data_IF_028588671954
#
_entry.id   IF_028588671954
#
_cell.length_a   1.000
_cell.length_b   1.000
_cell.length_c   1.000
_cell.angle_alpha   90.00
_cell.angle_beta   90.00
_cell.angle_gamma   90.00
#
_symmetry.space_group_name_H-M   'P 1'
#
loop_
_entity.id
_entity.type
_entity.pdbx_description
1 polymer ?
#
# COMPACT_ATOMS: atom_id res chain seq x y z
N UNK A 1 31.59 43.39 3.60
CA UNK A 1 32.66 43.61 3.60
C UNK A 1 33.19 43.36 4.60
N UNK A 2 34.22 42.34 5.22
CA UNK A 2 35.82 42.00 5.04
C UNK A 2 35.70 43.21 6.16
N UNK A 3 36.20 42.47 7.33
CA UNK A 3 38.18 41.48 7.43
C UNK A 3 37.42 40.32 8.00
N UNK A 4 38.17 39.44 7.52
CA UNK A 4 38.73 38.21 7.83
C UNK A 4 40.27 38.59 8.70
N UNK A 5 40.53 37.90 9.44
CA UNK A 5 41.52 37.07 9.85
C UNK A 5 41.47 35.70 11.10
N UNK A 6 42.22 34.46 10.46
CA UNK A 6 42.26 33.06 11.47
C UNK A 6 43.55 33.43 12.05
N UNK A 7 43.95 32.24 13.03
CA UNK A 7 44.79 32.08 13.26
C UNK A 7 44.87 31.42 15.21
N UNK A 8 45.20 30.49 15.73
CA UNK A 8 45.04 29.35 15.41
C UNK A 8 45.63 28.54 16.56
N UNK A 9 45.28 26.90 16.76
CA UNK A 9 45.97 26.31 17.84
C UNK A 9 44.97 26.29 19.34
N UNK A 10 45.21 24.93 19.78
CA UNK A 10 45.26 24.79 20.88
C UNK A 10 43.96 23.70 21.24
N UNK A 11 44.25 22.30 21.40
CA UNK A 11 43.98 20.84 22.13
C UNK A 11 43.79 21.60 23.34
N UNK A 12 41.95 21.41 23.51
CA UNK A 12 41.79 20.92 25.22
C UNK A 12 40.91 20.05 25.17
N UNK A 13 40.91 18.92 25.52
CA UNK A 13 39.87 18.26 25.65
C UNK A 13 38.75 18.59 26.82
N UNK A 14 38.07 19.07 26.12
CA UNK A 14 36.19 19.25 27.08
C UNK A 14 35.46 17.91 26.85
N UNK A 15 35.36 16.66 26.88
CA UNK A 15 33.76 15.72 26.84
C UNK A 15 32.76 16.59 27.86
N UNK A 16 32.76 17.83 27.11
CA UNK A 16 31.12 18.70 27.66
C UNK A 16 30.47 17.72 26.62
N UNK A 17 29.29 17.23 27.45
CA UNK A 17 27.85 16.65 27.05
C UNK A 17 27.34 18.07 26.37
N UNK A 18 26.92 18.30 25.04
CA UNK A 18 26.38 19.35 24.67
C UNK A 18 25.03 19.05 25.43
N UNK A 19 24.72 19.83 26.89
CA UNK A 19 23.55 20.60 27.00
C UNK A 19 22.93 20.66 26.33
N UNK A 20 22.12 20.24 24.81
CA UNK A 20 21.12 20.87 24.28
C UNK A 20 19.85 21.14 25.15
N UNK A 21 19.82 23.05 25.44
CA UNK A 21 18.60 23.25 26.50
C UNK A 21 17.63 22.69 26.32
N UNK A 22 16.57 22.25 27.54
CA UNK A 22 15.48 21.15 26.83
C UNK A 22 14.52 21.73 26.34
N UNK A 23 14.59 22.93 26.01
CA UNK A 23 13.64 24.02 24.53
C UNK A 23 14.05 23.73 23.74
N UNK A 24 15.37 22.52 23.41
CA UNK A 24 15.23 22.26 21.62
C UNK A 24 15.62 20.61 21.80
N UNK A 25 15.14 20.54 22.82
CA UNK A 25 14.76 18.68 22.35
C UNK A 25 13.61 18.24 21.96
N UNK A 26 13.33 17.73 20.99
CA UNK A 26 12.78 17.47 19.88
C UNK A 26 11.64 16.51 21.26
N UNK A 27 10.06 17.25 20.91
CA UNK A 27 9.58 16.09 21.98
C UNK A 27 9.53 15.07 21.42
N UNK A 28 9.34 13.58 22.79
CA UNK A 28 8.76 12.43 22.31
C UNK A 28 7.97 12.07 21.28
N UNK A 29 7.91 11.30 20.71
CA UNK A 29 7.21 11.37 19.10
C UNK A 29 5.63 10.82 19.49
N UNK A 30 5.70 9.61 20.83
CA UNK A 30 5.17 8.73 21.24
C UNK A 30 4.00 9.48 22.73
N UNK A 31 4.46 10.56 22.84
CA UNK A 31 4.09 12.11 23.71
C UNK A 31 3.39 12.33 22.97
N UNK A 32 4.05 13.05 21.45
CA UNK A 32 3.18 13.74 20.26
C UNK A 32 1.67 12.98 20.17
N UNK A 33 1.85 11.28 19.67
CA UNK A 33 0.85 10.96 19.48
C UNK A 33 -0.81 10.89 20.74
N UNK A 34 -0.35 10.51 21.80
CA UNK A 34 -0.93 10.24 22.87
C UNK A 34 -1.51 11.68 23.39
N UNK A 35 -0.42 13.00 23.34
CA UNK A 35 -1.38 13.78 23.72
C UNK A 35 -2.18 15.43 22.19
N UNK A 36 -1.52 14.56 21.31
CA UNK A 36 -2.42 15.60 20.71
C UNK A 36 -4.14 15.31 20.32
N UNK A 37 -4.65 16.10 20.23
CA UNK A 37 -6.28 16.39 20.25
C UNK A 37 -7.08 15.66 19.02
N UNK A 38 -7.65 14.72 18.95
CA UNK A 38 -8.51 14.70 17.99
C UNK A 38 -8.97 15.89 17.39
N UNK A 39 -9.27 16.04 15.74
CA UNK A 39 -10.37 16.43 15.14
C UNK A 39 -11.63 16.46 15.96
N UNK A 40 -12.39 17.64 15.75
CA UNK A 40 -13.89 17.14 16.19
C UNK A 40 -14.75 16.83 15.28
N UNK A 41 -14.95 15.21 15.55
CA UNK A 41 -16.08 14.38 14.55
C UNK A 41 -16.89 15.20 14.19
N UNK A 42 -17.64 15.59 12.56
CA UNK A 42 -18.81 16.24 12.14
C UNK A 42 -19.99 15.28 13.17
N UNK A 43 -20.89 16.33 13.37
CA UNK A 43 -22.48 16.01 13.87
C UNK A 43 -23.13 15.29 13.26
N UNK A 44 -22.82 15.18 11.87
CA UNK A 44 -23.65 14.27 10.70
C UNK A 44 -23.69 12.87 10.70
N UNK A 45 -23.30 12.28 11.75
CA UNK A 45 -23.03 10.84 11.07
C UNK A 45 -23.87 10.34 12.98
N UNK A 46 -24.98 9.58 12.89
CA UNK A 46 -25.96 9.26 13.59
C UNK A 46 -25.25 8.31 14.73
N UNK A 47 -25.38 9.20 16.14
CA UNK A 47 -25.48 8.83 17.44
C UNK A 47 -26.11 7.41 17.49
N UNK A 48 -25.49 6.56 18.46
CA UNK A 48 -25.67 5.18 19.48
C UNK A 48 -26.61 5.02 18.85
N UNK A 49 -26.61 3.98 17.92
CA UNK A 49 -27.34 2.53 17.32
C UNK A 49 -26.89 1.64 18.49
N UNK A 50 -27.50 0.70 19.01
CA UNK A 50 -27.14 -0.54 20.01
C UNK A 50 -26.10 -1.34 19.19
N UNK A 51 -25.05 -1.69 19.58
CA UNK A 51 -23.34 -2.56 18.86
C UNK A 51 -24.35 -3.44 18.17
N UNK A 52 -25.40 -4.54 18.43
CA UNK A 52 -26.37 -5.50 17.80
C UNK A 52 -27.04 -5.07 17.00
N UNK A 53 -27.54 -3.82 16.61
CA UNK A 53 -28.25 -3.11 15.57
C UNK A 53 -27.76 -2.77 14.15
N UNK A 54 -26.12 -3.34 14.54
CA UNK A 54 -25.22 -2.20 13.24
C UNK A 54 -25.18 -2.96 12.46
N UNK A 55 -25.12 -2.97 10.73
CA UNK A 55 -24.11 -3.41 10.37
C UNK A 55 -23.17 -3.31 10.05
N UNK A 56 -22.19 -4.72 9.54
CA UNK A 56 -20.69 -4.36 8.90
C UNK A 56 -20.17 -3.22 8.69
N UNK A 57 -20.93 -3.09 7.67
CA UNK A 57 -20.95 -1.43 6.73
C UNK A 57 -21.34 -0.57 7.94
N UNK A 58 -21.64 -0.56 9.00
CA UNK A 58 -21.82 0.71 9.71
C UNK A 58 -20.55 0.98 10.57
N UNK A 59 -20.04 -0.70 11.14
CA UNK A 59 -19.40 -0.83 12.20
C UNK A 59 -17.76 0.01 11.75
N UNK A 60 -17.68 -0.83 10.54
CA UNK A 60 -16.36 -0.19 9.40
C UNK A 60 -16.66 0.95 9.29
N UNK A 61 -17.29 1.73 8.81
CA UNK A 61 -17.73 3.18 8.97
C UNK A 61 -17.20 3.88 10.21
N UNK A 62 -17.83 3.43 11.60
CA UNK A 62 -17.16 3.88 12.67
C UNK A 62 -15.83 3.87 12.53
N UNK A 63 -15.12 2.96 12.39
CA UNK A 63 -13.62 2.85 12.55
C UNK A 63 -13.03 3.52 11.44
N UNK A 64 -13.18 3.72 10.44
CA UNK A 64 -12.94 4.79 9.30
C UNK A 64 -12.82 5.88 10.06
N UNK A 65 -13.59 6.56 10.70
CA UNK A 65 -13.87 7.58 11.55
C UNK A 65 -12.98 7.95 12.53
N UNK A 66 -13.24 6.64 13.35
CA UNK A 66 -11.89 6.63 14.74
C UNK A 66 -10.52 7.01 13.83
N UNK A 67 -10.18 6.22 13.00
CA UNK A 67 -8.87 6.42 12.03
C UNK A 67 -8.98 8.35 11.31
N UNK A 68 -9.26 8.16 10.69
CA UNK A 68 -9.29 9.67 10.23
C UNK A 68 -9.03 10.93 11.09
N UNK A 69 -10.19 11.27 12.23
CA UNK A 69 -10.60 12.13 13.06
C UNK A 69 -9.23 11.66 14.43
N UNK A 70 -8.81 10.92 14.48
CA UNK A 70 -7.65 10.03 15.35
C UNK A 70 -6.46 10.36 15.42
N UNK A 71 -6.19 9.58 14.50
CA UNK A 71 -4.66 9.59 13.75
C UNK A 71 -4.18 10.45 13.26
N UNK A 72 -4.81 11.31 11.95
CA UNK A 72 -4.62 12.18 11.11
C UNK A 72 -3.89 13.16 11.54
N UNK A 73 -4.52 14.12 12.92
CA UNK A 73 -3.91 15.11 13.44
C UNK A 73 -2.95 14.56 13.93
N UNK A 74 -2.57 13.55 14.34
CA UNK A 74 -1.14 13.36 15.17
C UNK A 74 0.05 13.13 14.29
N UNK A 75 -0.09 12.25 13.61
CA UNK A 75 0.47 12.21 12.58
C UNK A 75 0.58 13.27 11.44
N UNK A 76 0.02 14.12 10.94
CA UNK A 76 0.22 15.62 10.55
C UNK A 76 1.12 16.19 11.65
N UNK A 77 1.22 16.39 12.77
CA UNK A 77 2.01 17.25 13.37
C UNK A 77 3.08 16.58 13.86
N UNK A 78 3.54 15.14 13.61
CA UNK A 78 4.89 14.51 13.43
C UNK A 78 5.30 15.09 12.28
N UNK A 79 4.59 15.00 10.91
CA UNK A 79 5.39 15.67 9.82
C UNK A 79 5.34 17.05 9.46
N UNK A 80 4.83 17.99 10.29
CA UNK A 80 5.18 19.27 10.25
C UNK A 80 6.26 19.38 11.29
N UNK A 81 6.56 18.33 11.93
CA UNK A 81 7.99 18.88 13.03
C UNK A 81 9.12 17.64 12.64
N UNK A 82 9.01 17.04 11.44
CA UNK A 82 9.68 16.37 10.63
C UNK A 82 10.43 15.10 11.99
N UNK A 83 9.60 14.58 11.92
CA UNK A 83 10.09 13.04 12.83
C UNK A 83 9.56 11.89 11.76
N UNK A 84 10.13 10.75 12.51
CA UNK A 84 10.06 9.69 11.73
C UNK A 84 10.72 9.12 10.54
N UNK A 85 11.87 9.88 10.13
CA UNK A 85 12.46 9.79 8.64
C UNK A 85 13.43 8.49 9.44
N UNK A 86 13.90 8.80 10.46
CA UNK A 86 14.25 7.45 10.36
C UNK A 86 14.38 5.83 9.68
N UNK A 87 14.91 5.50 9.26
CA UNK A 87 14.66 4.16 7.94
C UNK A 87 14.92 3.03 9.34
N UNK A 88 14.11 1.85 9.09
CA UNK A 88 14.72 0.52 10.69
C UNK A 88 15.14 -0.55 9.69
N UNK A 89 15.28 -0.07 8.30
CA UNK A 89 15.52 -1.34 7.46
C UNK A 89 14.51 -1.38 5.79
N UNK A 90 14.93 -2.48 4.98
CA UNK A 90 14.08 -2.87 3.72
C UNK A 90 12.73 -3.51 4.12
N UNK A 91 11.62 -3.12 3.24
CA UNK A 91 10.58 -3.73 3.38
C UNK A 91 10.71 -5.14 2.52
N UNK A 92 10.41 -5.91 3.31
CA UNK A 92 10.04 -7.40 2.88
C UNK A 92 9.44 -7.89 1.32
N UNK A 93 10.16 -8.37 0.79
CA UNK A 93 9.02 -8.72 -0.18
C UNK A 93 9.69 -7.06 -1.51
N UNK A 94 10.24 -6.27 -1.01
CA UNK A 94 10.70 -4.96 -1.58
C UNK A 94 12.01 -4.57 -1.64
N UNK A 95 12.75 -5.54 -1.90
CA UNK A 95 14.49 -5.39 -1.21
C UNK A 95 14.74 -4.29 -2.31
N UNK A 96 15.51 -3.24 -1.67
CA UNK A 96 16.23 -2.55 -2.72
C UNK A 96 15.33 -1.12 -3.61
N UNK A 97 13.82 -1.37 -2.61
CA UNK A 97 12.68 -0.66 -3.43
C UNK A 97 11.94 0.43 -2.30
N UNK A 98 11.78 0.16 -1.35
CA UNK A 98 11.14 0.69 -0.19
C UNK A 98 11.73 0.23 1.09
N UNK A 99 11.96 1.65 2.17
CA UNK A 99 12.10 1.78 3.25
C UNK A 99 11.21 1.19 4.50
N UNK A 100 11.26 0.96 5.76
CA UNK A 100 10.50 0.98 6.97
C UNK A 100 11.18 2.28 7.21
N UNK A 101 10.34 3.39 7.30
CA UNK A 101 10.64 4.38 8.53
C UNK A 101 10.00 4.37 9.83
N UNK A 102 10.40 4.91 11.18
CA UNK A 102 9.66 5.38 12.02
C UNK A 102 8.61 5.82 12.09
N UNK A 103 8.36 6.89 10.88
CA UNK A 103 6.82 6.81 10.91
C UNK A 103 5.70 5.68 10.74
N UNK A 104 5.85 5.20 9.69
CA UNK A 104 5.00 3.92 9.45
C UNK A 104 5.03 2.65 10.04
N UNK A 105 5.99 2.41 11.23
CA UNK A 105 5.68 1.49 12.46
C UNK A 105 4.79 2.05 13.30
N UNK A 106 5.22 3.22 13.90
CA UNK A 106 4.44 4.51 14.23
C UNK A 106 2.60 4.18 13.96
N UNK A 107 2.64 5.04 12.87
CA UNK A 107 1.82 4.72 11.90
C UNK A 107 0.55 3.23 11.97
N UNK A 108 1.36 2.31 11.53
CA UNK A 108 0.55 1.12 12.10
C UNK A 108 0.15 0.19 13.52
N UNK A 109 1.12 0.49 14.21
CA UNK A 109 1.16 0.12 15.41
C UNK A 109 -0.46 1.25 15.93
N UNK A 110 -0.19 2.64 15.26
CA UNK A 110 -1.56 3.48 16.05
C UNK A 110 -2.83 3.10 15.10
N UNK A 111 -2.62 2.28 13.94
CA UNK A 111 -3.54 2.11 13.53
C UNK A 111 -4.36 0.94 14.23
N UNK A 112 -3.61 -0.23 14.72
CA UNK A 112 -3.76 -1.82 15.54
C UNK A 112 -5.09 -1.31 16.74
N UNK A 113 -4.17 -0.26 17.50
CA UNK A 113 -4.85 0.09 18.59
C UNK A 113 -6.14 0.71 18.63
N UNK A 114 -6.33 1.37 16.69
CA UNK A 114 -7.76 1.75 17.30
C UNK A 114 -8.57 1.06 16.54
N UNK A 115 -8.13 0.01 15.58
CA UNK A 115 -8.74 -1.17 14.61
C UNK A 115 -8.94 -2.41 16.36
N UNK A 116 -8.13 -3.03 16.49
CA UNK A 116 -8.89 -3.51 18.08
C UNK A 116 -9.32 -3.26 18.92
N UNK A 117 -9.49 -1.54 19.46
CA UNK A 117 -10.66 -1.30 20.40
C UNK A 117 -11.55 -0.58 19.79
N UNK A 118 -11.97 -0.53 18.49
CA UNK A 118 -13.52 -0.14 17.53
C UNK A 118 -14.18 -1.85 17.23
N UNK A 119 -12.80 -2.66 16.88
CA UNK A 119 -13.39 -4.40 16.84
C UNK A 119 -14.43 -5.10 18.23
N UNK A 120 -13.40 -4.88 18.93
CA UNK A 120 -13.80 -5.27 20.77
C UNK A 120 -14.83 -4.59 20.76
N UNK A 121 -15.29 -3.40 20.42
CA UNK A 121 -16.66 -2.47 20.52
C UNK A 121 -17.58 -2.65 20.10
N UNK A 122 -17.43 -3.00 19.11
CA UNK A 122 -18.67 -3.94 18.25
C UNK A 122 -19.10 -5.35 17.69
N UNK A 123 -17.84 -6.32 18.29
CA UNK A 123 -17.96 -7.29 18.39
C UNK A 123 -17.45 -7.83 16.34
N UNK A 124 -16.30 -6.64 16.00
CA UNK A 124 -16.29 -7.10 14.58
C UNK A 124 -15.14 -7.83 14.14
N UNK A 125 -15.02 -9.48 13.71
CA UNK A 125 -13.81 -9.82 13.54
C UNK A 125 -12.86 -9.28 11.31
N UNK A 126 -12.03 -9.25 11.70
CA UNK A 126 -11.13 -8.53 10.35
C UNK A 126 -9.65 -8.98 10.21
N UNK A 127 -9.20 -8.63 8.91
CA UNK A 127 -7.69 -8.74 9.16
C UNK A 127 -7.33 -7.48 8.71
N UNK A 128 -6.13 -7.07 8.79
CA UNK A 128 -5.31 -6.38 7.96
C UNK A 128 -4.47 -6.87 7.37
N UNK A 129 -4.02 -6.71 6.21
CA UNK A 129 -2.83 -6.72 5.35
C UNK A 129 -1.90 -5.09 5.21
N UNK A 130 -0.82 -4.98 6.04
CA UNK A 130 -0.41 -4.10 6.04
C UNK A 130 0.73 -4.13 5.40
N UNK A 131 1.81 -2.95 5.00
CA UNK A 131 3.23 -3.30 4.25
C UNK A 131 4.21 -3.31 5.28
N UNK A 132 4.20 -3.67 6.84
CA UNK A 132 4.77 -3.88 7.42
C UNK A 132 4.51 -5.09 8.36
N UNK A 133 3.39 -5.36 9.14
CA UNK A 133 2.95 -5.81 10.31
C UNK A 133 1.46 -6.25 10.05
N UNK A 134 1.14 -7.31 8.82
CA UNK A 134 -0.42 -7.10 9.13
C UNK A 134 -1.08 -8.34 9.94
N UNK A 135 -1.95 -8.17 10.57
CA UNK A 135 -2.60 -8.27 12.11
C UNK A 135 -3.90 -8.58 11.76
N UNK A 136 -4.44 -9.61 12.88
CA UNK A 136 -5.96 -9.99 13.02
C UNK A 136 -6.99 -9.85 14.20
N UNK A 137 -7.85 -8.95 13.88
CA UNK A 137 -8.85 -9.07 15.26
C UNK A 137 -9.97 -9.81 14.81
N UNK A 138 -10.50 -10.37 16.34
CA UNK A 138 -11.75 -11.05 16.43
C UNK A 138 -11.83 -12.67 16.58
N UNK A 139 -12.60 -13.24 15.30
CA UNK A 139 -12.63 -14.58 15.17
C UNK A 139 -11.67 -14.63 14.02
N UNK A 140 -11.43 -16.29 13.60
CA UNK A 140 -10.47 -16.92 12.36
C UNK A 140 -10.78 -16.74 11.39
N UNK A 141 -12.43 -15.66 10.85
CA UNK A 141 -13.14 -15.98 9.45
C UNK A 141 -13.42 -14.58 9.68
N UNK A 142 -12.31 -13.67 9.04
CA UNK A 142 -12.67 -12.32 8.77
C UNK A 142 -14.03 -12.12 8.67
N UNK A 143 -14.80 -11.56 8.81
CA UNK A 143 -16.13 -10.43 8.14
C UNK A 143 -15.46 -9.50 6.82
N UNK A 144 -14.37 -9.45 7.29
CA UNK A 144 -14.03 -7.73 6.98
C UNK A 144 -12.23 -8.12 6.49
N UNK A 145 -11.92 -7.33 5.23
CA UNK A 145 -10.42 -7.27 4.89
C UNK A 145 -10.12 -5.82 4.55
N UNK A 146 -9.05 -5.31 5.47
CA UNK A 146 -8.27 -4.15 4.96
C UNK A 146 -6.88 -3.95 4.56
N UNK A 147 -6.93 -3.09 3.65
CA UNK A 147 -5.72 -2.74 3.01
C UNK A 147 -5.04 -1.27 3.51
N UNK A 148 -4.02 -1.73 4.50
CA UNK A 148 -3.13 -1.03 5.10
C UNK A 148 -2.07 -0.30 4.61
N UNK A 149 -1.88 1.35 4.11
CA UNK A 149 -0.49 1.57 3.52
C UNK A 149 -0.12 2.67 4.92
N UNK A 150 0.59 2.90 5.67
CA UNK A 150 0.81 3.17 6.90
C UNK A 150 1.12 4.52 6.59
N UNK A 151 2.06 4.50 5.55
CA UNK A 151 2.66 6.48 5.10
C UNK A 151 2.82 5.74 3.86
N UNK A 152 1.98 6.21 2.56
CA UNK A 152 2.30 6.27 1.19
C UNK A 152 3.40 7.61 0.96
N UNK A 153 3.94 7.34 0.10
CA UNK A 153 4.81 8.27 -0.18
C UNK A 153 6.83 8.32 1.06
N UNK A 154 6.37 7.38 2.00
CA UNK A 154 7.74 7.32 2.88
C UNK A 154 8.77 7.68 2.19
N UNK A 155 9.61 7.06 1.31
CA UNK A 155 10.69 7.76 0.80
C UNK A 155 10.48 8.90 0.25
N UNK A 156 9.89 9.60 -0.07
CA UNK A 156 9.81 10.95 -0.78
C UNK A 156 9.82 11.79 0.71
N UNK A 157 9.70 11.61 1.38
CA UNK A 157 9.17 12.02 2.96
C UNK A 157 10.67 12.47 3.83
N UNK A 158 11.47 11.02 3.81
CA UNK A 158 12.59 10.66 4.04
C UNK A 158 13.65 11.80 3.41
N UNK A 159 13.46 12.41 2.36
CA UNK A 159 14.10 12.78 1.29
C UNK A 159 13.86 14.62 1.79
N UNK A 160 12.86 14.61 2.64
CA UNK A 160 12.31 16.11 2.63
C UNK A 160 12.07 16.88 1.71
N UNK A 161 10.99 15.94 0.31
CA UNK A 161 10.61 16.85 -0.60
C UNK A 161 9.36 17.00 0.05
N UNK A 162 8.46 18.35 -0.90
CA UNK A 162 7.19 18.99 -0.68
C UNK A 162 6.48 18.03 -1.06
N UNK A 163 6.47 17.18 -1.01
CA UNK A 163 5.45 16.14 -1.35
C UNK A 163 4.75 15.56 -0.08
N UNK A 164 3.36 15.52 0.01
CA UNK A 164 2.81 14.88 0.89
C UNK A 164 2.84 13.29 1.06
N UNK A 165 3.27 13.22 2.60
CA UNK A 165 2.66 11.71 2.92
C UNK A 165 1.43 11.22 3.21
N UNK A 166 1.04 10.26 3.39
CA UNK A 166 -0.62 10.31 3.38
C UNK A 166 -0.79 9.01 3.87
N UNK A 167 -1.82 8.57 4.89
CA UNK A 167 -2.16 7.61 5.62
C UNK A 167 -3.59 7.02 4.95
N UNK A 168 -3.53 5.40 4.56
CA UNK A 168 -4.27 5.33 3.32
C UNK A 168 -4.37 3.75 3.32
N UNK A 169 -6.26 3.23 3.99
CA UNK A 169 -6.61 2.09 4.33
C UNK A 169 -7.87 2.00 3.63
N UNK A 170 -8.17 1.06 2.96
CA UNK A 170 -9.57 0.61 2.93
C UNK A 170 -10.08 -0.61 2.92
N UNK A 171 -11.46 -1.27 3.04
CA UNK A 171 -12.28 -2.14 4.06
C UNK A 171 -13.32 -2.58 2.93
N UNK A 172 -13.05 -4.00 3.03
CA UNK A 172 -13.80 -5.13 1.96
C UNK A 172 -14.62 -5.66 2.37
N UNK A 173 -15.90 -6.49 2.12
CA UNK A 173 -15.92 -7.49 2.54
C UNK A 173 -15.46 -8.84 2.22
N UNK A 174 -15.91 -10.20 2.60
CA UNK A 174 -15.03 -11.50 1.98
C UNK A 174 -15.36 -11.51 0.99
N UNK A 175 -16.08 -11.07 -0.18
CA UNK A 175 -16.79 -11.11 -1.58
C UNK A 175 -15.77 -9.79 -2.19
N UNK A 176 -14.99 -9.39 -1.48
CA UNK A 176 -14.25 -8.13 -1.90
C UNK A 176 -14.78 -6.56 -2.60
N UNK A 177 -16.64 -6.96 -1.94
CA UNK A 177 -16.92 -5.42 -2.01
C UNK A 177 -16.56 -4.56 -1.07
N UNK A 178 -16.39 -3.16 -1.76
CA UNK A 178 -15.78 -2.20 -1.31
C UNK A 178 -16.88 -1.92 0.02
N UNK A 179 -16.26 -1.21 1.64
CA UNK A 179 -17.04 -1.01 2.65
C UNK A 179 -16.82 0.42 2.91
N UNK A 180 -15.68 0.64 3.09
CA UNK A 180 -15.08 2.34 3.08
C UNK A 180 -13.74 2.29 3.11
N UNK A 181 -13.03 3.66 2.60
CA UNK A 181 -11.87 3.74 2.55
C UNK A 181 -11.71 5.18 3.69
N UNK A 182 -10.23 5.44 3.86
CA UNK A 182 -9.71 6.86 4.20
C UNK A 182 -8.50 7.46 3.25
N UNK A 183 -8.52 8.35 2.58
CA UNK A 183 -6.66 8.75 2.48
C UNK A 183 -6.28 10.19 3.33
N UNK A 184 -5.65 10.62 3.71
CA UNK A 184 -5.40 11.84 4.85
C UNK A 184 -3.87 12.21 4.54
N UNK A 185 -4.01 13.47 3.75
CA UNK A 185 -2.68 14.11 3.37
C UNK A 185 -2.08 14.51 4.51
N UNK A 186 -1.16 14.39 5.40
CA UNK A 186 -0.67 14.80 6.50
C UNK A 186 -0.16 16.26 6.43
N UNK A 187 0.68 16.63 5.53
CA UNK A 187 0.96 17.86 5.36
C UNK A 187 -0.49 19.16 5.12
N UNK A 188 -1.21 18.76 4.68
CA UNK A 188 -2.58 19.88 4.85
C UNK A 188 -3.14 19.54 5.70
N UNK A 189 -3.31 18.22 6.44
CA UNK A 189 -4.93 17.66 6.91
C UNK A 189 -6.13 17.45 6.73
N UNK A 190 -5.71 17.51 5.12
CA UNK A 190 -7.19 16.74 4.64
C UNK A 190 -7.67 15.30 4.31
N UNK A 191 -8.59 15.30 4.81
CA UNK A 191 -9.32 13.67 5.35
C UNK A 191 -9.61 13.50 3.98
N UNK A 192 -9.64 12.52 3.40
CA UNK A 192 -10.62 11.80 1.98
C UNK A 192 -11.65 10.59 2.67
N UNK A 193 -12.38 10.02 2.83
CA UNK A 193 -13.75 9.39 2.88
C UNK A 193 -14.46 9.00 2.03
N UNK A 194 -14.32 7.67 1.47
CA UNK A 194 -15.21 6.49 0.84
C UNK A 194 -15.92 6.21 1.79
N UNK A 195 -17.42 6.43 1.94
CA UNK A 195 -18.54 5.31 2.13
C UNK A 195 -19.38 5.45 1.19
N UNK A 196 -20.65 4.74 1.35
CA UNK A 196 -22.12 4.48 0.76
C UNK A 196 -21.59 4.59 -0.59
N UNK A 197 -20.61 4.40 -1.23
CA UNK A 197 -20.61 4.85 -2.72
C UNK A 197 -20.60 6.61 -3.05
N UNK A 198 -19.84 7.07 -2.03
CA UNK A 198 -19.42 8.40 -2.08
C UNK A 198 -18.66 8.91 -1.54
N UNK A 199 -17.76 9.79 -2.35
CA UNK A 199 -16.03 10.68 -1.45
C UNK A 199 -16.84 11.74 -0.72
N UNK A 200 -16.07 11.69 0.64
CA UNK A 200 -16.29 13.06 1.45
C UNK A 200 -14.73 13.90 1.05
N UNK A 201 -14.71 14.90 1.74
CA UNK A 201 -13.41 15.81 2.23
C UNK A 201 -13.59 16.77 3.17
N UNK A 202 -13.08 15.97 4.28
CA UNK A 202 -12.98 16.79 5.59
C UNK A 202 -11.71 17.75 5.84
N UNK A 203 -12.26 18.98 5.42
CA UNK A 203 -10.62 20.22 5.59
C UNK A 203 -10.50 21.29 7.19
N UNK A 204 -9.76 20.98 7.28
CA UNK A 204 -9.40 21.47 9.13
C UNK A 204 -9.16 22.85 9.05
N UNK A 205 -8.80 23.18 7.49
CA UNK A 205 -8.21 25.13 7.34
C UNK A 205 -9.90 25.27 7.25
N UNK A 206 -11.04 25.01 7.16
CA UNK A 206 -12.03 25.79 6.65
C UNK A 206 -12.45 26.62 8.05
N UNK A 207 -12.97 27.59 8.25
CA UNK A 207 -13.27 28.33 9.69
C UNK A 207 -14.02 28.05 9.91
N UNK A 208 -15.55 27.83 9.15
CA UNK A 208 -16.58 27.35 9.60
C UNK A 208 -16.88 25.99 9.76
N UNK A 209 -17.18 25.38 10.89
CA UNK A 209 -16.71 24.20 11.53
C UNK A 209 -17.86 22.84 10.33
N UNK A 210 -19.00 23.77 10.04
CA UNK A 210 -19.95 22.92 9.70
C UNK A 210 -19.91 22.30 8.33
N UNK A 211 -18.82 23.62 7.30
CA UNK A 211 -18.44 22.88 6.48
C UNK A 211 -16.94 22.51 6.18
N UNK A 212 -16.62 21.68 6.95
CA UNK A 212 -15.16 21.46 7.01
C UNK A 212 -15.37 19.96 6.30
N UNK A 213 -16.70 19.24 6.73
CA UNK A 213 -17.27 18.58 5.70
C UNK A 213 -18.21 17.95 4.47
N UNK A 214 -17.62 17.91 3.66
CA UNK A 214 -18.36 17.84 2.10
C UNK A 214 -18.54 16.57 1.36
N UNK A 215 -19.22 16.30 0.67
CA UNK A 215 -19.62 15.22 -0.15
C UNK A 215 -18.84 15.93 -1.53
N UNK A 216 -17.69 15.30 -2.17
CA UNK A 216 -17.44 15.53 -3.53
C UNK A 216 -18.00 14.56 -4.38
N UNK A 217 -18.85 16.09 -5.13
CA UNK A 217 -19.65 15.97 -6.49
C UNK A 217 -19.00 14.87 -7.43
N UNK A 218 -19.63 14.04 -8.11
CA UNK A 218 -18.86 13.14 -9.41
C UNK A 218 -18.02 14.12 -10.20
N UNK A 219 -17.13 13.83 -10.85
CA UNK A 219 -16.18 14.54 -11.63
C UNK A 219 -16.55 14.32 -12.83
N UNK A 220 -16.58 15.09 -13.96
CA UNK A 220 -17.02 15.71 -15.17
C UNK A 220 -16.69 14.50 -15.94
N UNK A 221 -17.35 13.77 -16.92
CA UNK A 221 -16.79 12.96 -17.69
C UNK A 221 -15.87 13.47 -18.79
N UNK A 222 -14.61 12.84 -19.13
CA UNK A 222 -13.87 13.26 -19.94
C UNK A 222 -13.76 12.17 -21.00
N UNK A 223 -13.59 12.30 -22.16
CA UNK A 223 -13.89 11.00 -22.99
C UNK A 223 -12.70 11.17 -23.71
N UNK A 224 -11.83 12.30 -23.94
CA UNK A 224 -10.72 12.32 -24.99
C UNK A 224 -9.58 12.44 -23.93
N UNK A 225 -8.45 12.46 -24.26
CA UNK A 225 -6.67 12.82 -24.09
C UNK A 225 -6.62 14.03 -24.52
N UNK A 226 -6.88 14.45 -25.42
CA UNK A 226 -7.12 15.88 -26.33
C UNK A 226 -8.34 16.92 -26.08
N UNK A 227 -9.22 16.58 -24.61
CA UNK A 227 -9.95 17.36 -24.13
C UNK A 227 -8.65 18.59 -23.37
N UNK A 228 -8.88 19.63 -23.03
CA UNK A 228 -8.21 20.39 -22.05
C UNK A 228 -8.41 20.46 -21.03
N UNK A 229 -9.03 19.79 -20.51
CA UNK A 229 -9.07 19.27 -18.87
C UNK A 229 -8.68 18.05 -18.92
N UNK A 230 -7.98 17.31 -19.51
CA UNK A 230 -7.37 16.18 -19.81
C UNK A 230 -6.24 16.16 -18.99
N UNK A 231 -6.25 15.65 -17.60
CA UNK A 231 -4.79 15.73 -16.88
C UNK A 231 -4.26 14.23 -16.93
N UNK A 232 -3.53 13.70 -16.90
CA UNK A 232 -2.86 12.23 -16.90
C UNK A 232 -1.87 12.60 -15.40
N UNK A 233 -2.14 11.46 -15.01
CA UNK A 233 -1.21 10.97 -13.49
C UNK A 233 -0.58 10.11 -13.84
N UNK A 234 0.77 9.88 -13.37
CA UNK A 234 1.75 8.89 -13.94
C UNK A 234 2.50 8.72 -12.82
N UNK A 235 3.07 7.57 -12.57
CA UNK A 235 4.52 7.60 -12.08
C UNK A 235 5.96 7.54 -13.00
N UNK A 236 7.41 7.95 -12.42
CA UNK A 236 8.54 8.19 -13.01
C UNK A 236 9.61 7.80 -12.35
N UNK A 237 9.20 6.78 -11.23
CA UNK A 237 9.80 5.98 -10.44
C UNK A 237 11.24 5.38 -11.05
N UNK A 238 11.34 4.20 -10.12
CA UNK A 238 12.47 3.12 -10.41
C UNK A 238 12.28 2.94 -12.10
N UNK A 239 13.66 2.67 -12.68
CA UNK A 239 13.77 2.25 -14.23
C UNK A 239 13.03 1.25 -14.26
N UNK A 240 12.84 0.11 -13.17
CA UNK A 240 12.18 -1.07 -13.92
C UNK A 240 11.13 -1.30 -13.86
N UNK A 241 10.01 -0.20 -12.92
CA UNK A 241 8.52 -0.02 -12.97
C UNK A 241 8.40 1.15 -14.65
N UNK A 242 9.58 1.89 -14.87
CA UNK A 242 9.14 3.27 -15.76
C UNK A 242 9.93 2.97 -17.35
N UNK A 243 10.59 1.90 -17.58
CA UNK A 243 11.14 1.08 -18.48
C UNK A 243 10.21 0.67 -19.28
N UNK A 244 8.88 0.02 -19.19
CA UNK A 244 8.00 -0.43 -19.97
C UNK A 244 6.85 0.75 -19.90
N UNK A 245 6.78 1.31 -19.39
CA UNK A 245 6.04 2.76 -19.74
C UNK A 245 7.03 3.83 -20.74
N UNK A 246 7.58 4.31 -20.85
CA UNK A 246 8.48 5.13 -21.58
C UNK A 246 8.75 4.43 -22.92
N UNK A 247 8.67 3.03 -22.72
CA UNK A 247 8.76 2.23 -23.86
C UNK A 247 7.39 1.98 -24.79
N UNK A 248 6.28 1.86 -23.89
CA UNK A 248 4.87 1.62 -24.73
C UNK A 248 4.27 2.99 -24.90
N UNK A 249 4.36 3.72 -23.56
CA UNK A 249 3.64 5.05 -24.04
C UNK A 249 4.16 6.34 -24.19
N UNK A 250 5.10 6.39 -24.67
CA UNK A 250 6.17 7.45 -25.22
C UNK A 250 5.33 8.52 -25.99
N UNK A 251 4.62 7.84 -26.70
CA UNK A 251 3.57 8.59 -27.33
C UNK A 251 2.73 9.84 -26.35
N UNK A 252 1.74 8.78 -25.41
CA UNK A 252 1.42 9.83 -24.37
C UNK A 252 2.02 10.77 -23.52
N UNK A 253 3.53 10.26 -23.23
CA UNK A 253 4.60 11.10 -22.59
C UNK A 253 4.55 12.54 -23.32
N UNK A 254 4.97 11.89 -24.53
CA UNK A 254 5.43 13.12 -25.49
C UNK A 254 4.53 14.04 -25.90
N UNK A 255 3.31 13.66 -26.33
CA UNK A 255 1.85 14.67 -26.58
C UNK A 255 1.65 14.75 -25.11
N UNK A 256 1.96 14.95 -23.96
CA UNK A 256 1.31 15.43 -22.39
C UNK A 256 0.94 16.99 -22.78
N UNK A 257 -0.74 16.80 -22.34
CA UNK A 257 -1.19 18.30 -21.79
C UNK A 257 -0.38 18.69 -20.51
N UNK A 258 0.17 20.42 -20.74
CA UNK A 258 0.56 21.05 -19.41
C UNK A 258 0.19 21.01 -18.49
N UNK A 259 -1.07 19.82 -18.11
CA UNK A 259 -1.72 19.67 -16.83
C UNK A 259 -1.39 17.77 -16.39
N UNK A 260 -0.64 17.54 -17.09
CA UNK A 260 -0.18 16.17 -16.85
C UNK A 260 1.04 16.18 -15.87
N UNK A 261 0.88 15.09 -14.16
CA UNK A 261 1.72 15.32 -13.31
C UNK A 261 2.66 13.80 -13.28
N UNK A 262 4.07 13.75 -13.21
CA UNK A 262 4.21 12.69 -12.97
C UNK A 262 5.27 12.68 -11.66
N UNK A 263 4.74 11.74 -10.81
CA UNK A 263 4.73 11.37 -9.35
C UNK A 263 6.13 10.53 -9.18
N UNK A 264 7.43 10.70 -8.34
CA UNK A 264 8.64 10.04 -8.85
C UNK A 264 8.02 8.79 -7.88
N UNK A 265 6.94 7.97 -7.20
CA UNK A 265 6.52 6.68 -6.76
C UNK A 265 4.99 7.13 -7.09
N UNK A 266 4.73 6.00 -7.57
CA UNK A 266 3.33 5.06 -7.48
C UNK A 266 3.10 5.09 -5.85
N UNK A 267 1.47 4.98 -5.87
CA UNK A 267 0.68 4.79 -4.52
C UNK A 267 -0.64 5.66 -4.48
N UNK A 268 -0.83 5.40 -3.24
CA UNK A 268 -2.51 5.66 -2.45
C UNK A 268 -2.79 7.26 -2.80
N UNK A 269 -1.30 8.20 -2.65
CA UNK A 269 -1.57 9.58 -2.99
C UNK A 269 -2.84 10.14 -4.00
N UNK A 270 -2.70 8.97 -4.68
CA UNK A 270 -3.40 9.21 -6.29
C UNK A 270 -4.94 9.62 -5.83
N UNK A 271 -5.37 8.75 -4.73
CA UNK A 271 -6.44 8.47 -4.26
C UNK A 271 -7.28 10.17 -3.25
N UNK A 272 -6.52 11.29 -3.56
CA UNK A 272 -6.91 12.83 -3.57
C UNK A 272 -7.51 12.89 -4.74
N UNK A 273 -6.18 13.12 -5.92
CA UNK A 273 -6.46 13.58 -6.86
C UNK A 273 -7.98 12.67 -7.73
N UNK A 274 -7.90 11.69 -7.23
CA UNK A 274 -9.05 10.70 -8.43
C UNK A 274 -10.56 11.21 -7.13
N UNK A 275 -10.55 11.25 -5.93
CA UNK A 275 -11.68 11.62 -5.35
C UNK A 275 -12.28 12.90 -5.35
N UNK A 276 -11.09 14.17 -5.89
CA UNK A 276 -11.95 15.20 -6.09
C UNK A 276 -11.61 15.51 -7.48
N UNK A 277 -11.19 14.52 -8.06
CA UNK A 277 -11.90 14.33 -9.52
C UNK A 277 -10.62 15.47 -10.53
N UNK A 278 -9.69 15.68 -9.92
CA UNK A 278 -8.07 16.51 -10.52
C UNK A 278 -7.94 15.97 -11.89
N UNK A 279 -7.96 14.62 -11.68
CA UNK A 279 -6.99 14.16 -12.97
C UNK A 279 -8.04 13.21 -13.89
N UNK A 280 -7.52 13.73 -15.05
CA UNK A 280 -8.75 13.26 -16.12
C UNK A 280 -8.37 11.06 -15.94
N UNK A 281 -6.75 10.98 -16.21
CA UNK A 281 -6.87 9.29 -15.95
C UNK A 281 -5.64 9.01 -14.90
N UNK A 282 -5.54 7.98 -14.48
CA UNK A 282 -4.30 7.43 -13.51
C UNK A 282 -3.58 6.15 -14.13
N UNK A 283 -2.33 6.09 -14.26
CA UNK A 283 -1.84 4.47 -15.13
C UNK A 283 -0.53 4.23 -14.27
N UNK A 284 -0.78 3.36 -14.01
CA UNK A 284 0.50 2.63 -13.43
C UNK A 284 0.63 1.21 -13.79
N UNK A 285 1.82 1.30 -14.50
CA UNK A 285 2.27 -0.18 -14.37
C UNK A 285 2.72 -0.90 -13.67
N UNK A 286 2.90 -1.87 -13.79
CA UNK A 286 3.60 -3.01 -12.50
C UNK A 286 3.16 -2.58 -10.38
N UNK A 287 1.84 -1.96 -10.35
CA UNK A 287 1.63 -1.33 -9.13
C UNK A 287 1.51 -2.57 -8.28
N UNK A 288 2.10 -2.18 -7.10
CA UNK A 288 1.53 -2.93 -5.89
C UNK A 288 0.13 -3.02 -5.23
N UNK A 289 -0.02 -4.49 -5.50
CA UNK A 289 -1.91 -4.55 -5.24
C UNK A 289 -1.99 -3.11 -3.93
N UNK A 290 -0.86 -3.60 -3.02
CA UNK A 290 -0.79 -2.69 -1.39
C UNK A 290 -1.87 -1.39 -1.87
N UNK A 291 -0.97 -0.40 -2.71
CA UNK A 291 -1.47 0.63 -3.23
C UNK A 291 -2.72 0.91 -3.97
N UNK A 292 -2.82 -0.03 -4.83
CA UNK A 292 -4.13 -0.03 -5.55
C UNK A 292 -5.35 -0.21 -4.71
N UNK A 293 -5.74 -1.39 -3.65
CA UNK A 293 -6.58 -1.35 -3.08
C UNK A 293 -6.94 -0.76 -2.13
N UNK A 294 -6.18 0.31 -1.86
CA UNK A 294 -6.87 1.77 -0.63
C UNK A 294 -7.22 2.62 -2.12
N UNK A 295 -6.89 2.89 -3.03
CA UNK A 295 -7.55 3.61 -3.95
C UNK A 295 -8.73 3.65 -4.32
N UNK A 296 -9.12 1.85 -5.36
CA UNK A 296 -10.02 1.58 -5.81
C UNK A 296 -11.28 2.21 -5.22
N UNK A 297 -11.67 1.84 -4.04
CA UNK A 297 -13.16 2.49 -3.37
C UNK A 297 -13.01 3.91 -3.78
N UNK A 298 -12.02 4.65 -3.77
CA UNK A 298 -12.00 6.14 -4.06
C UNK A 298 -12.98 6.49 -5.54
N UNK A 299 -11.84 6.14 -6.47
CA UNK A 299 -11.98 5.67 -7.82
C UNK A 299 -13.34 5.57 -8.31
N UNK A 300 -14.09 3.91 -7.58
CA UNK A 300 -15.25 4.24 -8.13
C UNK A 300 -16.30 4.66 -7.34
N UNK A 301 -15.96 5.44 -6.58
CA UNK A 301 -17.18 6.20 -5.84
C UNK A 301 -17.19 7.25 -7.14
N UNK A 302 -16.04 8.01 -7.30
CA UNK A 302 -15.28 9.22 -8.05
C UNK A 302 -16.31 8.74 -9.97
N UNK A 303 -17.10 7.25 -9.56
CA UNK A 303 -17.48 7.03 -11.14
C UNK A 303 -16.36 7.01 -12.26
N UNK A 304 -14.75 6.65 -11.75
CA UNK A 304 -13.93 6.06 -12.66
C UNK A 304 -14.25 4.95 -12.72
N UNK A 305 -13.94 4.37 -14.07
CA UNK A 305 -13.12 2.57 -14.26
C UNK A 305 -12.00 2.07 -13.98
N UNK A 306 -11.96 1.52 -12.85
CA UNK A 306 -10.57 0.86 -13.00
C UNK A 306 -10.29 -0.44 -13.63
N UNK A 307 -8.88 -0.48 -14.74
CA UNK A 307 -9.18 -1.31 -15.80
C UNK A 307 -7.47 -2.07 -15.38
N UNK A 308 -8.08 -3.52 -15.42
CA UNK A 308 -6.58 -4.27 -15.18
C UNK A 308 -6.04 -4.73 -17.03
N UNK A 309 -4.86 -3.96 -17.00
CA UNK A 309 -4.44 -3.85 -18.78
C UNK A 309 -3.70 -5.77 -18.76
N UNK A 310 -3.94 -6.48 -19.98
CA UNK A 310 -2.74 -7.37 -20.21
C UNK A 310 -1.88 -6.80 -20.93
N UNK A 311 -0.70 -6.88 -20.52
CA UNK A 311 0.58 -6.56 -21.36
C UNK A 311 0.80 -7.12 -22.51
N UNK A 312 0.01 -9.08 -22.85
CA UNK A 312 0.19 -9.51 -23.61
C UNK A 312 -0.56 -8.94 -25.28
N UNK A 313 -1.77 -8.60 -25.09
CA UNK A 313 -2.30 -8.25 -26.27
C UNK A 313 -2.85 -6.98 -25.61
N UNK A 314 -2.82 -6.43 -24.75
CA UNK A 314 -3.62 -4.88 -24.53
C UNK A 314 -5.38 -5.19 -24.19
N UNK A 315 -5.68 -6.16 -23.93
CA UNK A 315 -6.97 -6.64 -23.50
C UNK A 315 -7.14 -5.88 -22.36
N UNK A 316 -8.24 -5.85 -21.67
CA UNK A 316 -8.78 -5.59 -20.82
C UNK A 316 -10.17 -5.88 -19.44
N UNK A 317 -10.20 -5.94 -18.62
CA UNK A 317 -11.60 -6.17 -17.39
C UNK A 317 -11.31 -4.86 -16.65
N UNK A 318 -12.59 -4.71 -15.84
CA UNK A 318 -12.57 -4.20 -15.26
C UNK A 318 -11.43 -4.80 -13.90
N UNK A 319 -11.00 -4.12 -12.85
CA UNK A 319 -10.66 -4.51 -11.45
C UNK A 319 -11.93 -5.01 -10.53
N UNK A 320 -11.66 -6.21 -10.12
CA UNK A 320 -12.39 -6.47 -9.00
C UNK A 320 -11.52 -7.65 -7.94
N UNK A 321 -11.55 -7.03 -6.52
CA UNK A 321 -11.02 -8.15 -5.92
C UNK A 321 -11.99 -8.74 -5.85
N UNK A 322 -11.56 -10.65 -6.18
CA UNK A 322 -12.50 -11.43 -5.65
C UNK A 322 -12.06 -12.14 -4.46
N UNK A 323 -13.29 -12.72 -3.95
CA UNK A 323 -13.26 -13.69 -3.22
C UNK A 323 -12.05 -15.13 -2.71
N UNK A 324 -11.41 -15.56 -4.48
CA UNK A 324 -10.81 -16.01 -4.33
C UNK A 324 -8.84 -15.23 -3.79
N UNK A 325 -8.56 -14.26 -4.87
CA UNK A 325 -7.41 -13.48 -4.20
C UNK A 325 -7.40 -13.01 -3.15
N UNK A 326 -8.62 -12.76 -1.73
CA UNK A 326 -8.90 -12.85 -0.60
C UNK A 326 -8.68 -13.80 -0.15
N UNK A 327 -9.28 -15.34 0.05
CA UNK A 327 -8.57 -16.16 0.82
C UNK A 327 -7.00 -16.37 -0.07
N UNK A 328 -6.38 -16.16 -1.20
CA UNK A 328 -5.04 -16.31 -1.02
C UNK A 328 -4.52 -15.61 0.11
N UNK A 329 -4.94 -14.46 -0.29
CA UNK A 329 -3.65 -13.74 0.79
C UNK A 329 -4.07 -14.06 2.40
N UNK A 330 -5.35 -13.75 2.98
CA UNK A 330 -5.08 -14.71 3.99
C UNK A 330 -4.34 -16.11 4.23
N UNK A 331 -4.45 -16.97 3.45
CA UNK A 331 -3.55 -18.07 3.58
C UNK A 331 -2.28 -17.72 3.34
N UNK A 332 -1.69 -16.60 2.64
CA UNK A 332 -0.38 -16.24 2.29
C UNK A 332 -0.31 -14.51 2.54
N UNK A 333 0.23 -14.29 4.16
CA UNK A 333 0.31 -12.86 4.02
C UNK A 333 1.06 -12.21 3.79
N UNK A 334 2.76 -13.13 3.78
CA UNK A 334 3.60 -12.29 2.94
C UNK A 334 3.59 -12.17 1.57
N UNK A 335 2.18 -13.00 0.77
CA UNK A 335 2.23 -12.64 -0.70
C UNK A 335 1.73 -11.13 -0.81
N UNK A 336 0.92 -10.24 0.10
CA UNK A 336 0.32 -9.51 -0.43
C UNK A 336 1.08 -8.12 -1.29
N UNK A 337 2.50 -8.00 -0.20
CA UNK A 337 3.45 -6.99 -0.37
C UNK A 337 4.14 -7.27 -1.92
N UNK A 338 4.24 -7.99 -2.55
CA UNK A 338 4.51 -9.12 -3.37
C UNK A 338 3.63 -9.00 -5.01
N UNK A 339 2.34 -8.86 -4.44
CA UNK A 339 0.80 -8.62 -5.44
C UNK A 339 1.30 -7.68 -6.49
N UNK A 340 1.08 -7.94 -7.57
CA UNK A 340 1.43 -6.26 -8.64
C UNK A 340 -0.10 -6.65 -9.36
N UNK A 341 -0.37 -5.54 -9.82
CA UNK A 341 -1.18 -5.40 -11.19
C UNK A 341 -0.54 -4.82 -12.60
N UNK A 342 -0.37 -5.81 -13.54
CA UNK A 342 0.95 -5.77 -14.46
C UNK A 342 0.74 -4.56 -15.47
N UNK A 343 -0.77 -3.73 -15.40
CA UNK A 343 -0.99 -2.07 -15.77
C UNK A 343 -2.48 -2.20 -15.23
N UNK A 344 -2.23 -1.00 -14.16
CA UNK A 344 -3.57 -0.29 -13.56
C UNK A 344 -3.78 0.67 -14.29
N UNK A 345 -5.04 0.93 -14.82
CA UNK A 345 -5.60 1.93 -16.03
C UNK A 345 -7.01 2.74 -14.94
N UNK A 346 -6.86 4.14 -14.38
CA UNK A 346 -8.15 4.38 -13.67
C UNK A 346 -8.57 5.82 -14.51
N UNK A 347 -9.36 5.61 -14.94
CA UNK A 347 -10.26 6.31 -16.02
C UNK A 347 -11.15 7.03 -15.59
N UNK A 348 -11.71 8.15 -16.41
CA UNK A 348 -13.37 8.96 -16.44
C UNK A 348 -14.28 8.25 -17.33
N UNK A 349 -13.91 7.00 -17.97
CA UNK A 349 -14.46 6.67 -19.01
C UNK A 349 -13.57 5.08 -19.95
N UNK A 350 -14.51 4.57 -20.81
CA UNK A 350 -14.09 3.57 -21.24
C UNK A 350 -13.05 4.00 -22.91
N UNK A 351 -13.89 5.07 -23.24
CA UNK A 351 -12.91 5.93 -24.45
C UNK A 351 -11.72 6.25 -24.31
N UNK A 352 -11.32 6.96 -22.69
CA UNK A 352 -9.97 7.17 -22.50
C UNK A 352 -8.97 5.89 -22.40
N UNK A 353 -9.65 4.46 -21.94
CA UNK A 353 -8.98 3.36 -21.81
C UNK A 353 -8.68 3.01 -22.91
N UNK A 354 -9.48 2.95 -23.99
CA UNK A 354 -9.63 2.78 -25.43
C UNK A 354 -8.14 3.28 -25.73
N UNK A 355 -8.33 4.79 -25.60
CA UNK A 355 -7.13 5.52 -26.15
C UNK A 355 -5.89 5.67 -25.83
N UNK A 356 -5.95 5.35 -24.30
CA UNK A 356 -4.32 5.29 -23.43
C UNK A 356 -4.08 4.14 -24.04
N UNK A 357 -4.51 2.90 -24.30
CA UNK A 357 -4.17 0.99 -24.78
C UNK A 357 -3.88 1.71 -26.40
N UNK A 358 -4.76 2.32 -26.92
CA UNK A 358 -4.38 2.33 -28.68
C UNK A 358 -3.03 3.61 -28.60
N UNK A 359 -3.09 4.42 -28.38
CA UNK A 359 -1.86 5.74 -28.27
C UNK A 359 -0.48 4.97 -27.25
N UNK A 360 -1.11 4.28 -26.24
CA UNK A 360 0.55 3.78 -25.68
C UNK A 360 0.76 1.94 -25.58
N UNK A 361 0.05 1.62 -26.93
CA UNK A 361 0.60 0.58 -27.15
C UNK A 361 0.90 0.30 -29.03
N UNK A 362 1.15 1.06 -29.25
CA UNK A 362 1.58 1.09 -30.88
C UNK A 362 2.78 0.00 -31.26
N UNK A 363 3.34 -1.31 -30.62
CA UNK A 363 4.06 -1.95 -30.55
C UNK A 363 3.34 -3.32 -30.22
N UNK A 364 3.27 -4.74 -31.17
CA UNK A 364 3.38 -5.49 -29.33
C UNK A 364 4.45 -5.87 -29.30
N UNK A 365 3.87 -5.78 -27.32
CA UNK A 365 4.95 -5.97 -26.32
C UNK A 365 5.81 -6.71 -26.40
N UNK A 366 6.67 -6.66 -27.11
CA UNK A 366 8.33 -7.71 -27.00
C UNK A 366 8.46 -7.32 -25.43
N UNK A 367 7.93 -8.40 -24.93
CA UNK A 367 8.43 -9.08 -23.56
C UNK A 367 10.30 -9.16 -23.78
N UNK A 368 10.82 -8.43 -23.11
CA UNK A 368 12.12 -8.62 -23.33
C UNK A 368 12.13 -9.95 -22.34
N UNK A 369 12.60 -11.15 -22.98
CA UNK A 369 12.38 -12.31 -21.95
C UNK A 369 13.54 -12.61 -21.26
N UNK A 370 14.16 -11.01 -20.77
CA UNK A 370 15.47 -11.25 -19.66
C UNK A 370 14.67 -10.92 -18.08
N UNK A 371 13.20 -10.66 -18.53
CA UNK A 371 12.66 -9.99 -16.86
C UNK A 371 11.29 -11.34 -16.20
N UNK A 372 11.44 -12.25 -17.07
CA UNK A 372 10.35 -13.57 -16.55
C UNK A 372 11.15 -14.21 -15.87
N UNK A 373 12.03 -14.44 -15.94
CA UNK A 373 13.58 -15.28 -14.88
C UNK A 373 14.09 -15.74 -14.20
N UNK A 374 14.51 -13.72 -14.01
CA UNK A 374 15.82 -13.10 -13.28
C UNK A 374 15.34 -12.23 -12.27
N UNK A 375 14.20 -11.94 -11.58
CA UNK A 375 14.04 -11.30 -11.02
C UNK A 375 13.68 -11.93 -9.65
N UNK A 376 14.13 -11.73 -8.65
CA UNK A 376 13.91 -12.32 -7.31
C UNK A 376 12.72 -11.59 -6.85
N UNK A 377 11.07 -12.57 -7.21
CA UNK A 377 10.39 -12.04 -6.57
C UNK A 377 9.04 -11.95 -7.63
N UNK A 378 9.21 -12.48 -8.89
CA UNK A 378 8.00 -12.31 -10.10
C UNK A 378 7.59 -14.03 -9.60
N UNK A 379 6.01 -13.97 -8.78
CA UNK A 379 5.52 -15.14 -9.13
C UNK A 379 4.15 -14.70 -9.98
N UNK A 380 4.10 -15.44 -11.08
CA UNK A 380 2.92 -15.22 -11.98
C UNK A 380 2.26 -16.09 -11.04
N UNK A 381 1.35 -15.06 -10.03
CA UNK A 381 0.48 -15.76 -9.15
C UNK A 381 -1.01 -15.96 -9.52
N UNK A 382 -1.24 -17.55 -10.11
CA UNK A 382 -2.52 -17.77 -10.23
C UNK A 382 -3.40 -18.36 -9.27
N UNK A 383 -4.54 -17.79 -8.84
CA UNK A 383 -5.49 -18.77 -7.72
C UNK A 383 -6.09 -19.94 -8.13
N UNK A 384 -5.73 -20.58 -9.44
CA UNK A 384 -5.86 -21.40 -9.85
C UNK A 384 -5.34 -22.72 -8.58
N UNK A 385 -4.35 -22.56 -7.84
CA UNK A 385 -3.17 -23.12 -6.85
C UNK A 385 -4.00 -23.55 -5.97
N UNK A 386 -4.43 -22.55 -5.34
CA UNK A 386 -4.93 -22.45 -4.15
C UNK A 386 -5.81 -23.25 -3.45
N UNK A 387 -5.33 -23.98 -2.57
CA UNK A 387 -5.46 -25.63 -1.86
C UNK A 387 -7.36 -25.25 -0.68
N UNK A 388 -7.67 -25.77 -1.00
CA UNK A 388 -9.48 -25.11 -0.12
C UNK A 388 -9.25 -25.51 1.59
N UNK A 389 -7.89 -25.34 1.85
CA UNK A 389 -7.28 -26.02 2.98
C UNK A 389 -6.99 -24.47 3.81
N UNK A 390 -7.99 -23.80 4.98
CA UNK A 390 -7.97 -22.74 5.75
C UNK A 390 -6.66 -22.76 7.06
N UNK A 391 -5.97 -24.15 6.98
CA UNK A 391 -4.78 -24.84 8.32
C UNK A 391 -3.50 -23.67 8.35
N UNK A 392 -3.16 -23.32 7.14
CA UNK A 392 -2.15 -22.12 7.13
C UNK A 392 -2.61 -20.92 7.65
N UNK A 393 -3.31 -20.55 7.56
CA UNK A 393 -4.10 -19.20 8.19
C UNK A 393 -4.37 -19.81 9.34
N UNK A 394 -4.49 -20.53 9.89
CA UNK A 394 -4.75 -20.93 11.30
C UNK A 394 -3.18 -20.43 12.09
N UNK A 395 -2.49 -21.04 11.67
CA UNK A 395 -0.89 -21.51 11.91
C UNK A 395 -0.71 -19.79 12.73
N UNK A 396 -0.75 -19.15 11.46
CA UNK A 396 -0.40 -17.63 11.81
C UNK A 396 -0.71 -16.86 12.84
N UNK A 397 -2.71 -17.38 12.65
CA UNK A 397 -3.46 -16.60 13.57
C UNK A 397 -2.96 -16.38 15.32
N UNK A 398 -2.46 -18.17 15.48
CA UNK A 398 -2.39 -18.19 16.48
C UNK A 398 -1.17 -17.83 17.71
N UNK A 399 -0.42 -17.43 16.22
CA UNK A 399 1.12 -16.83 16.59
C UNK A 399 0.84 -15.76 17.06
N UNK A 400 -0.25 -14.38 16.63
CA UNK A 400 -0.48 -13.85 17.13
C UNK A 400 -0.89 -12.95 17.79
N UNK A 401 -2.25 -14.18 18.67
CA UNK A 401 -2.39 -14.08 20.25
C UNK A 401 -1.16 -14.73 21.06
N UNK A 402 -0.50 -15.13 20.83
CA UNK A 402 0.39 -15.70 21.60
C UNK A 402 1.26 -14.54 22.37
N UNK A 403 2.14 -13.68 21.16
CA UNK A 403 2.52 -12.41 21.17
C UNK A 403 1.87 -11.55 21.91
N UNK A 404 0.90 -11.59 21.88
CA UNK A 404 -0.10 -10.36 22.35
C UNK A 404 -0.47 -10.84 24.00
N UNK A 405 -0.18 -12.03 24.31
CA UNK A 405 -0.17 -12.30 26.00
C UNK A 405 1.67 -12.25 26.35
N UNK A 406 2.13 -12.23 25.85
CA UNK A 406 3.73 -12.19 26.53
C UNK A 406 4.24 -11.32 26.49
N UNK A 407 4.05 -9.92 25.81
CA UNK A 407 4.44 -8.62 25.90
C UNK A 407 3.72 -7.58 26.90
N UNK A 408 2.98 -8.14 28.04
CA UNK A 408 2.66 -7.86 29.17
C UNK A 408 3.49 -8.53 30.09
N UNK A 409 4.40 -9.26 30.06
CA UNK A 409 5.00 -10.26 31.12
C UNK A 409 6.60 -9.99 30.63
N UNK A 410 7.41 -8.84 30.12
CA UNK A 410 8.81 -9.04 30.16
C UNK A 410 9.27 -7.39 30.33
N UNK A 411 9.10 -6.78 31.42
CA UNK A 411 9.83 -5.84 31.52
C UNK A 411 10.62 -6.24 32.84
N UNK A 412 12.21 -6.29 32.23
CA UNK A 412 13.04 -6.92 32.83
C UNK A 412 14.33 -7.43 32.17
N UNK A 413 15.54 -7.28 31.62
CA UNK A 413 17.00 -7.74 31.57
C UNK A 413 17.06 -8.17 29.93
N UNK A 414 17.75 -7.38 29.70
CA UNK A 414 18.81 -8.35 28.83
C UNK A 414 19.75 -7.53 27.73
N UNK A 415 20.76 -6.64 28.39
CA UNK A 415 21.89 -6.30 27.93
C UNK A 415 22.52 -7.99 27.75
N UNK A 416 22.84 -8.33 26.46
CA UNK A 416 24.03 -9.51 26.08
C UNK A 416 24.05 -9.39 24.75
N UNK A 417 24.90 -9.18 23.98
CA UNK A 417 25.45 -9.28 22.89
C UNK A 417 25.95 -11.05 22.92
N UNK A 418 25.69 -12.09 21.50
CA UNK A 418 26.37 -13.00 21.16
C UNK A 418 26.04 -13.27 19.85
N UNK A 419 26.98 -13.47 18.73
CA UNK A 419 26.67 -14.11 17.54
C UNK A 419 26.34 -15.86 17.78
N UNK A 420 25.32 -16.05 17.37
CA UNK A 420 25.38 -17.84 16.77
C UNK A 420 23.61 -18.30 15.74
N UNK A 421 23.72 -18.27 14.73
CA UNK A 421 22.73 -18.73 13.85
C UNK A 421 22.56 -20.57 14.01
N UNK A 422 21.97 -20.51 14.95
CA UNK A 422 21.14 -22.06 15.10
C UNK A 422 19.94 -22.34 14.54
N UNK A 423 20.30 -22.71 13.06
CA UNK A 423 18.57 -23.18 11.96
C UNK A 423 17.86 -24.63 12.98
N UNK A 424 16.90 -23.58 13.72
CA UNK A 424 15.83 -24.72 14.31
C UNK A 424 15.07 -25.53 13.13
N UNK A 425 15.21 -26.64 13.10
CA UNK A 425 14.86 -27.57 12.02
C UNK A 425 13.47 -28.43 12.65
N UNK A 426 12.16 -27.53 12.40
CA UNK A 426 10.64 -28.55 12.49
C UNK A 426 10.58 -29.63 12.10
N UNK A 427 10.01 -30.70 12.92
CA UNK A 427 10.01 -32.15 12.21
C UNK A 427 8.85 -32.42 12.14
N UNK A 428 9.19 -33.12 10.79
CA UNK A 428 7.74 -33.84 10.43
C UNK A 428 7.21 -33.99 8.88
N UNK A 429 7.81 -34.49 8.06
CA UNK A 429 6.88 -34.72 7.06
C UNK A 429 7.87 -35.90 6.07
N UNK A 430 8.00 -37.48 6.53
CA UNK A 430 8.43 -38.99 6.50
C UNK A 430 7.65 -39.21 5.95
N UNK A 431 7.62 -40.05 4.94
CA UNK A 431 6.25 -41.06 3.82
C UNK A 431 6.08 -40.21 2.46
N UNK A 432 6.34 -40.19 1.11
CA UNK A 432 6.63 -41.96 0.69
C UNK A 432 7.10 -41.75 -0.61
N UNK A 433 8.19 -42.53 -0.16
CA UNK A 433 9.11 -43.02 -1.86
C UNK A 433 10.16 -44.00 -1.56
N UNK A 434 9.92 -45.28 -1.62
CA UNK A 434 10.61 -46.13 -1.62
C UNK A 434 10.53 -47.52 -2.50
N UNK A 435 10.94 -47.67 -3.57
CA UNK A 435 10.96 -48.90 -4.57
C UNK A 435 11.20 -48.21 -5.79
N UNK A 436 12.71 -48.16 -6.55
CA UNK A 436 13.73 -49.14 -6.26
C UNK A 436 13.17 -49.58 -7.83
N UNK A 437 14.32 -49.06 -8.56
CA UNK A 437 15.95 -50.48 -8.89
C UNK A 437 16.55 -49.54 -9.75
N UNK A 438 17.79 -50.00 -9.81
CA UNK A 438 19.05 -49.92 -10.50
C UNK A 438 18.87 -50.89 -11.88
N UNK A 439 19.76 -50.46 -13.02
CA UNK A 439 20.78 -51.52 -13.77
C UNK A 439 21.04 -50.79 -15.11
N UNK A 440 22.57 -50.05 -15.30
CA UNK A 440 23.23 -49.60 -16.20
C UNK A 440 23.30 -49.65 -17.54
N UNK A 441 24.04 -49.39 -17.83
CA UNK A 441 25.06 -48.99 -19.08
C UNK A 441 24.34 -49.53 -20.28
N UNK A 442 24.60 -48.78 -21.44
CA UNK A 442 25.01 -48.84 -22.75
C UNK A 442 24.55 -47.63 -23.73
N UNK A 443 25.80 -46.73 -23.93
CA UNK A 443 25.83 -45.97 -25.73
C UNK A 443 26.22 -47.42 -26.55
N UNK A 444 26.76 -47.48 -28.07
CA UNK A 444 25.86 -45.95 -28.77
C UNK A 444 24.88 -46.63 -29.80
N UNK A 445 24.57 -45.44 -30.50
CA UNK A 445 25.11 -45.48 -32.08
C UNK A 445 23.96 -44.23 -33.00
N UNK A 446 24.55 -43.72 -33.72
CA UNK A 446 24.02 -42.81 -34.62
C UNK A 446 23.30 -43.22 -35.42
N UNK A 447 21.83 -43.25 -36.49
CA UNK A 447 21.60 -43.34 -37.22
C UNK A 447 20.97 -41.71 -38.26
N UNK A 448 21.51 -41.29 -39.20
CA UNK A 448 20.94 -40.40 -40.05
C UNK A 448 20.14 -41.30 -40.99
N UNK A 449 18.77 -40.58 -41.74
CA UNK A 449 18.30 -41.26 -42.38
C UNK A 449 17.70 -39.66 -43.03
N UNK A 450 18.30 -39.13 -44.09
CA UNK A 450 17.75 -38.28 -45.39
C UNK A 450 16.59 -39.24 -46.09
N UNK A 451 15.89 -38.59 -46.53
CA UNK A 451 14.84 -38.88 -48.00
C UNK A 451 13.69 -38.97 -48.26
N UNK A 452 12.29 -38.05 -48.67
CA UNK A 452 12.96 -37.22 -49.98
C UNK A 452 11.63 -36.22 -50.15
N UNK A 453 12.19 -35.27 -51.08
CA UNK A 453 10.99 -35.04 -52.11
C UNK A 453 9.96 -35.84 -52.63
N UNK A 454 8.50 -34.85 -52.88
CA UNK A 454 8.00 -35.71 -53.95
C UNK A 454 6.10 -35.30 -54.10
N UNK A 455 5.70 -34.46 -53.63
CA UNK A 455 5.30 -34.10 -55.01
C UNK A 455 4.42 -32.24 -55.03
#
# INVERSE_FOLDING_TARGET
>A
MITEALQSNGRNHLKGAEIIPSAWQKPDADAIIRNTKPYKRPEVWSRSVEADRLTIRDKVEELVLELAFGATPAFRKLTDLGYGRESHGEVEGREGEDEELEIDTKAEARAEEIVERVADRFGLSLFVFSEHNSFGVGDRRPDVVAFLDPIDNSGEYEDGHNTPPYIAISFFDKRGVSLAGLVSNLMTGHIFINKRGKNYEYNPNIRNVERRLRILPKPRKIVSIHDRRFSLSSYDGKYKYTAPFRTNFDLLDRDRNQNNIFHGKAGAHSGEAISTGSMGMYIAPFEPLAESLTLIPFAKAAGYICAEVSLEDGSWKEFELSEDLIKMFLSYPHTYNNARTPLLIVAKSRELIYQAIRYGFSKPLLLHESHRENEPGFQKISPRNVGKDWSTYEAIWERDKESNKTSSLVEGDRNRSSSNSEQVLLPGLEATLRAGDLQKTRHPKSFLRVVETGK
#
